data_IF_437436046378
#
_entry.id   IF_437436046378
#
_cell.length_a   1.000
_cell.length_b   1.000
_cell.length_c   1.000
_cell.angle_alpha   90.00
_cell.angle_beta   90.00
_cell.angle_gamma   90.00
#
_symmetry.space_group_name_H-M   'P 1'
#
loop_
_entity.id
_entity.type
_entity.pdbx_description
1 polymer ?
#
# COMPACT_ATOMS: atom_id res chain seq x y z
N UNK A 1 -31.64 5.69 34.35
CA UNK A 1 -30.43 4.98 34.12
C UNK A 1 -30.04 4.75 35.82
N UNK A 2 -29.74 3.33 35.94
CA UNK A 2 -29.64 2.95 37.31
C UNK A 2 -27.70 3.26 37.37
N UNK A 3 -27.14 3.94 38.42
CA UNK A 3 -25.78 4.44 38.74
C UNK A 3 -25.33 3.17 38.66
N UNK A 4 -25.59 1.85 39.67
CA UNK A 4 -25.22 0.75 39.27
C UNK A 4 -25.16 0.06 38.11
N UNK A 5 -25.61 -0.07 37.60
CA UNK A 5 -25.37 -0.79 36.20
C UNK A 5 -24.61 0.03 35.10
N UNK A 6 -24.61 1.33 35.21
CA UNK A 6 -23.83 1.64 34.46
C UNK A 6 -21.75 1.67 35.00
N UNK A 7 -21.74 1.30 36.23
CA UNK A 7 -20.56 1.08 37.11
C UNK A 7 -20.12 -0.02 36.48
N UNK A 8 -20.87 -1.18 36.79
CA UNK A 8 -20.30 -2.80 36.54
C UNK A 8 -20.17 -3.16 35.36
N UNK A 9 -21.75 -2.66 34.13
CA UNK A 9 -21.35 -2.86 32.86
C UNK A 9 -20.50 -2.52 31.86
N UNK A 10 -20.98 -0.64 32.10
CA UNK A 10 -19.70 0.04 31.22
C UNK A 10 -18.18 0.27 31.75
N UNK A 11 -17.97 0.68 33.40
CA UNK A 11 -17.07 1.04 33.90
C UNK A 11 -16.67 -0.57 34.12
N UNK A 12 -16.79 -1.73 34.37
CA UNK A 12 -16.47 -2.60 35.13
C UNK A 12 -16.20 -3.18 35.86
N UNK A 13 -16.38 -2.07 37.29
CA UNK A 13 -16.28 -1.89 38.63
C UNK A 13 -17.08 -2.95 39.25
N UNK A 14 -15.93 -3.52 40.39
CA UNK A 14 -16.90 -4.89 41.33
C UNK A 14 -17.71 -3.35 42.42
N UNK A 15 -18.38 -4.21 43.18
CA UNK A 15 -19.64 -3.72 44.05
C UNK A 15 -18.18 -2.49 45.20
N UNK A 16 -17.11 -3.49 45.84
CA UNK A 16 -16.36 -2.87 46.41
C UNK A 16 -15.84 -1.47 46.30
N UNK A 17 -15.04 -1.61 45.09
CA UNK A 17 -14.88 -0.47 43.79
C UNK A 17 -16.02 0.68 44.04
N UNK A 18 -17.25 0.28 43.35
CA UNK A 18 -18.61 1.31 44.04
C UNK A 18 -18.46 2.16 44.87
N UNK A 19 -18.69 1.06 45.99
CA UNK A 19 -19.06 2.00 47.51
C UNK A 19 -17.88 3.01 47.83
N UNK A 20 -16.54 2.42 48.05
CA UNK A 20 -15.39 3.07 48.04
C UNK A 20 -15.32 4.40 47.24
N UNK A 21 -16.16 4.95 46.22
CA UNK A 21 -15.94 6.18 45.25
C UNK A 21 -17.15 7.01 45.70
N UNK A 22 -16.13 8.70 45.77
CA UNK A 22 -17.23 9.21 46.02
C UNK A 22 -17.73 9.65 44.46
N UNK A 23 -19.47 10.20 44.88
CA UNK A 23 -20.21 10.42 43.95
C UNK A 23 -19.54 11.33 43.05
N UNK A 24 -18.67 12.41 43.17
CA UNK A 24 -18.03 13.53 42.22
C UNK A 24 -16.66 12.80 41.35
N UNK A 25 -16.17 11.53 42.00
CA UNK A 25 -15.27 10.98 41.14
C UNK A 25 -15.56 10.01 40.27
N UNK A 26 -16.91 9.52 40.80
CA UNK A 26 -17.73 8.37 39.50
C UNK A 26 -18.44 9.44 38.64
N UNK A 27 -18.85 10.51 38.70
CA UNK A 27 -19.28 11.11 38.00
C UNK A 27 -17.60 11.80 37.07
N UNK A 28 -17.14 12.31 37.46
CA UNK A 28 -15.56 11.96 36.52
C UNK A 28 -15.20 10.94 35.90
N UNK A 29 -15.28 9.94 35.98
CA UNK A 29 -15.18 8.70 35.36
C UNK A 29 -15.90 8.24 34.61
N UNK A 30 -17.66 8.62 34.50
CA UNK A 30 -18.92 8.52 33.75
C UNK A 30 -18.09 9.73 32.38
N UNK A 31 -17.68 10.56 33.02
CA UNK A 31 -17.67 11.74 31.88
C UNK A 31 -16.13 11.13 30.89
N UNK A 32 -15.33 11.03 31.60
CA UNK A 32 -13.82 10.33 30.72
C UNK A 32 -14.20 9.16 29.82
N UNK A 33 -15.32 8.18 30.36
CA UNK A 33 -15.42 6.98 30.06
C UNK A 33 -16.25 7.09 28.27
N UNK A 34 -17.14 8.54 28.14
CA UNK A 34 -18.15 8.88 27.65
C UNK A 34 -17.41 9.76 26.28
N UNK A 35 -16.29 10.30 26.96
CA UNK A 35 -15.06 11.21 25.92
C UNK A 35 -14.29 10.13 25.49
N UNK A 36 -13.82 9.17 26.32
CA UNK A 36 -12.83 8.30 25.44
C UNK A 36 -14.01 7.45 24.05
N UNK A 37 -14.87 6.94 24.45
CA UNK A 37 -15.83 6.16 23.71
C UNK A 37 -15.85 7.27 22.23
N UNK A 38 -16.22 8.31 22.55
CA UNK A 38 -16.36 9.50 21.16
C UNK A 38 -15.34 9.24 20.73
N UNK A 39 -13.97 9.55 21.20
CA UNK A 39 -12.73 9.52 20.77
C UNK A 39 -12.57 8.60 19.52
N UNK A 40 -13.09 6.99 20.47
CA UNK A 40 -12.43 6.19 19.79
C UNK A 40 -13.34 5.62 18.58
N UNK A 41 -14.49 6.22 18.77
CA UNK A 41 -15.71 6.13 17.52
C UNK A 41 -15.01 6.83 16.61
N UNK A 42 -14.82 8.27 16.83
CA UNK A 42 -14.54 9.40 15.64
C UNK A 42 -13.25 8.62 14.72
N UNK A 43 -12.07 8.28 15.98
CA UNK A 43 -11.45 7.79 15.12
C UNK A 43 -11.20 6.55 14.33
N UNK A 44 -11.82 5.59 14.84
CA UNK A 44 -12.24 4.55 14.37
C UNK A 44 -13.03 4.80 12.61
N UNK A 45 -14.18 5.99 12.84
CA UNK A 45 -15.12 6.12 11.40
C UNK A 45 -13.77 6.80 10.53
N UNK A 46 -12.97 7.88 11.20
CA UNK A 46 -12.06 8.06 9.87
C UNK A 46 -10.93 7.27 9.33
N UNK A 47 -10.50 6.22 10.35
CA UNK A 47 -9.77 5.53 9.83
C UNK A 47 -10.36 4.26 8.52
N UNK A 48 -11.67 4.14 8.94
CA UNK A 48 -12.91 3.55 7.61
C UNK A 48 -12.72 4.06 6.86
N UNK A 49 -13.22 5.62 6.97
CA UNK A 49 -13.46 6.30 5.71
C UNK A 49 -12.05 6.72 4.73
N UNK A 50 -10.86 6.44 5.39
CA UNK A 50 -9.49 6.26 4.62
C UNK A 50 -9.43 5.21 3.76
N UNK A 51 -9.31 4.27 4.77
CA UNK A 51 -9.60 2.53 4.16
C UNK A 51 -10.34 2.82 2.66
N UNK A 52 -11.61 2.97 3.20
CA UNK A 52 -12.76 2.47 2.11
C UNK A 52 -12.83 3.79 0.61
N UNK A 53 -11.92 4.97 1.11
CA UNK A 53 -11.71 5.64 -0.30
C UNK A 53 -10.21 5.60 -0.90
N UNK A 54 -9.27 4.57 -0.56
CA UNK A 54 -8.46 3.82 -0.74
C UNK A 54 -9.06 2.78 -1.40
N UNK A 55 -9.55 1.63 -0.93
CA UNK A 55 -10.33 0.86 -1.77
C UNK A 55 -10.97 1.18 -2.84
N UNK A 56 -11.92 2.35 -2.60
CA UNK A 56 -12.57 3.11 -4.15
C UNK A 56 -12.03 3.39 -4.63
N UNK A 57 -10.34 4.50 -4.53
CA UNK A 57 -9.76 4.86 -5.65
C UNK A 57 -8.53 3.81 -6.25
N UNK A 58 -8.25 3.12 -5.29
CA UNK A 58 -7.16 1.90 -6.30
C UNK A 58 -7.84 0.41 -6.05
N UNK A 59 -8.87 0.10 -5.60
CA UNK A 59 -9.31 -1.32 -5.77
C UNK A 59 -10.05 -2.11 -7.32
N UNK A 60 -10.47 -0.71 -7.76
CA UNK A 60 -10.45 -0.77 -9.26
C UNK A 60 -10.01 -0.35 -10.16
N UNK A 61 -8.67 -0.07 -10.39
CA UNK A 61 -7.79 -0.22 -11.45
C UNK A 61 -7.52 -1.67 -12.13
N UNK A 62 -8.94 -1.58 -12.66
CA UNK A 62 -8.43 -2.31 -13.94
C UNK A 62 -7.22 -3.10 -13.98
N UNK A 63 -6.93 -3.86 -13.79
CA UNK A 63 -5.45 -4.93 -14.11
C UNK A 63 -5.78 -5.53 -15.23
N UNK A 64 -6.66 -5.24 -16.13
CA UNK A 64 -6.95 -6.43 -17.24
C UNK A 64 -7.06 -5.60 -18.45
N UNK A 65 -6.65 -4.51 -18.69
CA UNK A 65 -6.58 -3.31 -20.09
C UNK A 65 -4.99 -3.71 -20.22
N UNK A 66 -4.47 -4.79 -20.48
CA UNK A 66 -3.35 -4.83 -21.58
C UNK A 66 -2.97 -3.87 -22.15
N UNK A 67 -1.78 -2.61 -21.53
CA UNK A 67 -1.69 -1.46 -22.35
C UNK A 67 -1.31 -2.29 -23.96
N UNK A 68 -2.66 -1.67 -24.64
CA UNK A 68 -3.00 -1.80 -25.98
C UNK A 68 -1.61 -1.07 -27.08
N UNK A 69 -0.31 -1.54 -27.48
CA UNK A 69 0.53 -0.75 -27.74
C UNK A 69 -0.44 -0.08 -29.02
N UNK A 70 0.01 1.69 -28.97
CA UNK A 70 -0.90 2.38 -29.94
C UNK A 70 -0.64 1.53 -31.62
N UNK A 71 -0.21 0.84 -31.86
CA UNK A 71 -0.47 0.27 -33.26
C UNK A 71 -1.07 -0.91 -33.50
N UNK A 72 -2.03 -1.00 -32.33
CA UNK A 72 -3.22 -1.58 -32.96
C UNK A 72 -4.86 -1.09 -33.00
N UNK A 73 -4.68 0.53 -33.25
CA UNK A 73 -5.93 1.34 -33.25
C UNK A 73 -5.93 1.83 -35.17
N UNK A 74 -4.94 1.58 -35.61
CA UNK A 74 -4.64 1.94 -36.65
C UNK A 74 -3.49 2.48 -37.48
N UNK A 75 -2.84 1.30 -38.39
CA UNK A 75 -1.57 1.54 -39.17
C UNK A 75 -1.68 3.11 -40.13
N UNK A 76 -1.09 4.17 -39.31
CA UNK A 76 -1.09 5.22 -39.79
C UNK A 76 -0.36 4.64 -41.27
N UNK A 77 -0.86 5.55 -42.55
CA UNK A 77 -0.08 6.02 -44.03
C UNK A 77 1.05 6.26 -43.65
N UNK A 78 1.46 7.08 -42.59
CA UNK A 78 3.24 7.29 -42.56
C UNK A 78 3.90 6.42 -41.91
N UNK A 79 3.56 5.51 -40.89
CA UNK A 79 4.04 4.52 -40.29
C UNK A 79 4.68 3.06 -41.15
N UNK A 80 4.10 3.46 -42.34
CA UNK A 80 4.71 2.27 -43.10
C UNK A 80 5.66 2.73 -44.27
N UNK A 81 5.78 4.25 -44.54
CA UNK A 81 7.13 4.92 -45.24
C UNK A 81 8.26 5.13 -44.45
N UNK A 82 7.52 4.58 -43.22
CA UNK A 82 8.90 4.41 -42.27
C UNK A 82 9.46 3.52 -41.48
N UNK A 83 8.81 2.37 -42.25
CA UNK A 83 9.25 1.29 -41.48
C UNK A 83 10.74 0.64 -41.48
N UNK A 84 11.54 0.90 -39.94
CA UNK A 84 12.94 1.24 -39.72
C UNK A 84 13.36 -0.51 -40.07
N UNK A 85 14.30 -0.67 -41.31
CA UNK A 85 14.83 -1.89 -41.82
C UNK A 85 15.20 -2.13 -40.41
N UNK A 86 14.80 -3.34 -39.80
CA UNK A 86 15.38 -4.44 -39.03
C UNK A 86 16.56 -4.77 -39.14
N UNK A 87 17.00 -4.36 -38.54
CA UNK A 87 19.00 -4.18 -38.36
C UNK A 87 19.00 -5.54 -37.79
N UNK A 88 19.56 -6.73 -38.47
CA UNK A 88 19.78 -7.92 -38.72
C UNK A 88 20.06 -8.29 -37.09
N UNK A 89 19.57 -8.89 -36.23
CA UNK A 89 19.93 -8.81 -34.57
C UNK A 89 21.52 -9.76 -34.74
N UNK A 90 22.65 -9.16 -35.22
CA UNK A 90 23.88 -10.15 -35.27
C UNK A 90 24.31 -10.93 -34.13
N UNK A 91 23.88 -12.09 -33.62
CA UNK A 91 23.97 -13.15 -32.39
C UNK A 91 25.50 -13.04 -32.86
N UNK A 92 26.00 -12.43 -31.45
CA UNK A 92 28.02 -12.45 -31.64
C UNK A 92 27.89 -14.30 -31.76
N UNK A 93 28.94 -14.51 -32.65
CA UNK A 93 28.90 -16.38 -32.86
C UNK A 93 30.42 -16.28 -32.12
N UNK A 94 30.36 -17.78 -31.28
CA UNK A 94 31.18 -17.79 -30.04
C UNK A 94 32.21 -17.58 -30.26
N UNK A 95 33.14 -17.17 -31.97
CA UNK A 95 34.54 -17.39 -32.17
C UNK A 95 35.04 -15.06 -31.72
N UNK A 96 33.36 -14.59 -32.05
CA UNK A 96 33.68 -13.24 -31.44
C UNK A 96 33.94 -13.24 -30.12
N UNK A 97 32.75 -14.28 -29.37
CA UNK A 97 33.23 -13.99 -27.86
C UNK A 97 34.51 -14.28 -27.38
N UNK A 98 35.45 -14.94 -27.53
CA UNK A 98 36.04 -15.17 -27.71
C UNK A 98 37.60 -14.22 -28.23
N UNK A 99 37.22 -14.09 -29.06
CA UNK A 99 38.42 -13.00 -29.13
C UNK A 99 37.99 -11.47 -28.59
N UNK A 100 36.71 -11.18 -28.31
CA UNK A 100 36.75 -10.05 -27.13
C UNK A 100 37.31 -10.46 -25.90
N UNK A 101 37.03 -12.04 -25.30
CA UNK A 101 37.81 -12.15 -24.36
C UNK A 101 39.38 -11.88 -24.12
N UNK A 102 39.85 -12.79 -24.63
CA UNK A 102 41.09 -12.61 -25.43
C UNK A 102 41.47 -11.16 -25.24
N UNK A 103 41.40 -9.96 -25.94
CA UNK A 103 41.72 -8.87 -26.12
C UNK A 103 41.79 -8.28 -24.82
N UNK A 104 40.49 -8.64 -23.90
CA UNK A 104 40.33 -7.76 -22.69
C UNK A 104 41.39 -8.84 -21.61
N UNK A 105 41.82 -10.03 -21.62
CA UNK A 105 42.65 -10.49 -21.12
C UNK A 105 44.15 -9.91 -21.40
N UNK A 106 44.54 -10.01 -22.50
CA UNK A 106 45.61 -8.95 -23.44
C UNK A 106 45.87 -7.40 -22.48
N UNK A 107 44.67 -6.93 -22.48
CA UNK A 107 44.55 -5.59 -22.08
C UNK A 107 44.63 -5.03 -20.20
N UNK A 108 44.53 -6.33 -19.49
CA UNK A 108 44.66 -6.46 -18.39
C UNK A 108 45.44 -7.62 -17.79
N UNK A 109 46.51 -7.90 -18.00
CA UNK A 109 47.65 -8.78 -17.61
C UNK A 109 47.53 -9.23 -15.75
N UNK A 110 46.92 -9.99 -15.55
CA UNK A 110 46.78 -10.29 -14.21
C UNK A 110 48.45 -10.11 -13.75
N UNK A 111 48.99 -9.32 -12.60
CA UNK A 111 49.97 -8.92 -11.91
C UNK A 111 50.34 -9.90 -11.03
N UNK A 112 50.73 -10.79 -11.01
CA UNK A 112 51.32 -11.88 -10.03
C UNK A 112 52.79 -11.04 -9.19
#
# INVERSE_FOLDING_TARGET
MSWWVTATLELGLSSEQFYDLTPRQFQALCKRYQNNRETVRNHTELMFGQLTSWVVNTGFRSYFEKFQIPAHFMPSLLALKQAPTKQPNTRMTKAKRAAVVDTIRMMFPAQR
#
